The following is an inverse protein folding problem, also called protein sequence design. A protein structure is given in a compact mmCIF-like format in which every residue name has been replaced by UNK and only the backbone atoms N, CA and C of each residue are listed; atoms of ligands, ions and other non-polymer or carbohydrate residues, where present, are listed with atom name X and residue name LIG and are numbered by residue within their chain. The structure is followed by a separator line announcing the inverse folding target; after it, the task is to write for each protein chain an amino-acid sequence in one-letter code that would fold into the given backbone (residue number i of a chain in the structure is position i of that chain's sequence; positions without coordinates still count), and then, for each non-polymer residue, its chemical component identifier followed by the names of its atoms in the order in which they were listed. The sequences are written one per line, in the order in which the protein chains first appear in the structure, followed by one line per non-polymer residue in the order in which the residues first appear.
data_IF_446309511505
#
_entry.id   IF_446309511505
#
_cell.length_a   1.000
_cell.length_b   1.000
_cell.length_c   1.000
_cell.angle_alpha   90.00
_cell.angle_beta   90.00
_cell.angle_gamma   90.00
#
_symmetry.space_group_name_H-M   'P 1'
#
loop_
_entity.id
_entity.type
_entity.pdbx_description
1 polymer ?
#
# COMPACT_ATOMS: atom_id res chain seq x y z
N UNK A 1 7.58 5.66 13.97
CA UNK A 1 7.32 4.01 13.53
C UNK A 1 6.58 3.09 14.13
N UNK A 2 5.46 3.23 14.79
CA UNK A 2 4.60 2.66 15.22
C UNK A 2 3.75 2.62 14.40
N UNK A 3 3.29 3.93 13.57
CA UNK A 3 1.84 3.68 12.98
C UNK A 3 2.32 2.75 11.60
N UNK A 4 3.78 2.90 11.21
CA UNK A 4 3.91 2.24 10.00
C UNK A 4 3.61 0.62 10.38
N UNK A 5 4.44 0.21 11.71
CA UNK A 5 4.04 -1.21 11.79
C UNK A 5 2.27 -1.34 12.28
N UNK A 6 1.85 -0.45 12.65
CA UNK A 6 0.28 -0.61 12.63
C UNK A 6 -0.33 -0.59 11.05
N UNK A 7 -0.11 -0.21 10.42
CA UNK A 7 -0.66 0.01 8.95
C UNK A 7 -0.35 -1.44 8.66
N UNK A 8 1.24 -1.80 8.23
CA UNK A 8 1.70 -3.54 8.05
C UNK A 8 0.68 -4.51 8.86
N UNK A 9 0.36 -4.32 9.83
CA UNK A 9 -0.45 -5.57 10.49
C UNK A 9 -1.52 -5.67 10.04
N UNK A 10 -1.84 -4.47 9.63
CA UNK A 10 -3.37 -3.50 9.34
C UNK A 10 -3.98 -4.70 7.71
N UNK A 11 -2.63 -4.28 7.09
CA UNK A 11 -2.87 -4.80 5.62
C UNK A 11 -2.59 -6.68 5.35
N UNK A 12 -1.60 -6.89 6.44
CA UNK A 12 -1.38 -8.19 6.53
C UNK A 12 -2.73 -9.15 6.73
N UNK A 13 -3.10 -8.67 7.77
CA UNK A 13 -4.51 -9.30 8.36
C UNK A 13 -5.95 -8.91 7.32
N UNK A 14 -5.79 -7.97 6.45
CA UNK A 14 -6.47 -7.99 5.74
C UNK A 14 -6.82 -8.92 4.58
N UNK A 15 -5.63 -8.98 4.07
CA UNK A 15 -4.76 -10.11 2.97
C UNK A 15 -5.42 -11.85 3.22
N UNK A 16 -4.82 -12.31 4.83
CA UNK A 16 -5.10 -13.19 5.80
C UNK A 16 -6.11 -13.58 5.68
N UNK A 17 -7.79 -12.58 5.92
CA UNK A 17 -8.70 -12.80 6.29
C UNK A 17 -9.76 -13.27 4.85
N UNK A 18 -9.07 -12.21 3.78
CA UNK A 18 -9.11 -12.46 2.36
C UNK A 18 -9.20 -14.11 1.56
N UNK A 19 -8.13 -14.36 2.21
CA UNK A 19 -6.87 -16.17 2.44
C UNK A 19 -8.07 -17.10 3.01
N UNK A 20 -8.51 -16.98 4.10
CA UNK A 20 -9.46 -17.75 4.71
C UNK A 20 -10.41 -17.74 4.34
N UNK A 21 -11.33 -16.54 3.43
CA UNK A 21 -12.19 -16.69 2.65
C UNK A 21 -12.31 -17.86 1.65
N UNK A 22 -10.79 -17.79 0.66
CA UNK A 22 -10.98 -18.52 -0.30
C UNK A 22 -10.12 -19.74 -0.58
N UNK A 23 -11.15 -20.89 -0.21
CA UNK A 23 -10.85 -22.01 0.07
C UNK A 23 -9.38 -22.87 -0.98
N UNK A 24 -9.81 -22.43 -2.38
CA UNK A 24 -8.72 -23.51 -3.30
C UNK A 24 -8.11 -22.70 -4.24
N UNK A 25 -7.44 -21.22 -4.27
CA UNK A 25 -6.85 -20.69 -4.59
C UNK A 25 -5.15 -21.50 -4.53
N UNK A 26 -4.79 -20.66 -5.93
CA UNK A 26 -3.09 -21.53 -6.05
C UNK A 26 -2.61 -20.76 -5.30
N UNK A 27 -0.93 -21.16 -5.28
CA UNK A 27 -0.18 -19.63 -4.45
C UNK A 27 0.21 -18.62 -5.99
N UNK A 28 0.45 -19.32 -7.31
CA UNK A 28 0.51 -18.37 -8.67
C UNK A 28 -0.45 -17.55 -8.42
N UNK A 29 -2.12 -17.50 -8.29
CA UNK A 29 -2.87 -16.37 -8.32
C UNK A 29 -2.60 -15.90 -7.00
N UNK A 30 -2.03 -16.45 -5.90
CA UNK A 30 -2.57 -15.52 -4.62
C UNK A 30 -1.47 -14.61 -4.77
N UNK A 31 -0.11 -14.56 -4.84
CA UNK A 31 1.02 -14.19 -5.01
C UNK A 31 0.74 -12.83 -5.88
N UNK A 32 -0.20 -12.87 -6.64
CA UNK A 32 -0.48 -11.86 -7.66
C UNK A 32 -0.93 -10.49 -6.97
N UNK A 33 -1.92 -11.22 -6.31
CA UNK A 33 -2.71 -10.10 -4.67
C UNK A 33 -2.39 -9.32 -3.99
N UNK A 34 -2.06 -8.00 -3.75
CA UNK A 34 -1.53 -7.33 -3.08
C UNK A 34 -2.41 -6.29 -2.88
N UNK A 35 -2.31 -5.71 -1.66
CA UNK A 35 -3.17 -4.83 -0.89
C UNK A 35 -2.72 -3.29 -0.99
N UNK A 36 -2.74 -2.52 -0.97
CA UNK A 36 -2.57 -1.21 -1.47
C UNK A 36 -3.08 -0.43 0.05
N UNK A 37 -2.03 0.14 0.79
CA UNK A 37 -2.40 1.43 1.96
C UNK A 37 -1.15 2.89 1.37
N UNK A 38 -2.42 3.54 1.96
CA UNK A 38 -1.67 5.30 1.83
C UNK A 38 -1.48 5.67 3.48
N UNK A 39 -0.36 6.10 3.28
CA UNK A 39 0.23 6.03 4.84
C UNK A 39 0.51 7.95 4.99
N UNK A 40 -0.01 8.74 5.71
CA UNK A 40 0.19 9.89 5.36
C UNK A 40 0.93 10.33 6.59
N UNK A 41 2.47 11.10 6.43
CA UNK A 41 2.93 11.59 7.88
C UNK A 41 3.34 12.82 7.04
N UNK A 42 2.29 13.50 8.23
CA UNK A 42 2.51 15.14 7.97
C UNK A 42 1.86 15.49 6.82
N UNK A 43 2.76 16.00 5.54
CA UNK A 43 2.56 16.34 4.26
C UNK A 43 3.09 15.28 3.18
N UNK A 44 3.47 14.27 4.01
CA UNK A 44 3.86 13.73 2.82
C UNK A 44 2.80 12.02 2.69
N UNK A 45 2.11 11.91 1.46
CA UNK A 45 1.60 10.84 1.11
C UNK A 45 2.23 9.87 0.54
N UNK A 46 2.37 8.61 1.27
CA UNK A 46 3.28 7.42 0.83
C UNK A 46 2.43 6.07 0.50
N UNK A 47 2.36 5.32 -0.87
CA UNK A 47 1.68 4.24 -1.09
C UNK A 47 2.70 3.24 -0.84
N UNK A 48 1.75 2.01 0.09
CA UNK A 48 2.59 0.76 0.28
C UNK A 48 2.09 -0.07 -0.07
N UNK A 49 2.96 -1.20 -0.92
CA UNK A 49 1.75 -2.38 -1.67
C UNK A 49 2.49 -3.54 -0.49
N UNK A 50 1.76 -4.35 -0.04
CA UNK A 50 1.66 -5.43 1.02
C UNK A 50 1.32 -6.77 -0.05
N UNK A 51 2.11 -7.51 -0.12
CA UNK A 51 1.53 -8.77 -0.72
C UNK A 51 2.60 -10.10 -0.29
N UNK A 52 2.12 -11.24 -0.48
CA UNK A 52 2.59 -12.50 0.45
C UNK A 52 3.54 -12.96 -1.04
N UNK A 53 5.09 -12.98 -0.31
CA UNK A 53 6.16 -13.62 -1.20
C UNK A 53 6.23 -15.20 -1.03
N UNK A 54 5.87 -15.79 -0.13
CA UNK A 54 5.68 -17.19 0.60
C UNK A 54 4.77 -17.63 1.70
N UNK A 55 4.43 -18.93 2.10
CA UNK A 55 3.60 -18.76 3.01
C UNK A 55 4.21 -18.43 4.16
N UNK A 56 5.44 -18.17 4.76
CA UNK A 56 5.61 -17.71 5.65
C UNK A 56 6.78 -16.16 5.74
N UNK A 57 6.24 -15.71 4.74
CA UNK A 57 7.02 -13.99 3.96
C UNK A 57 6.19 -13.19 3.75
N UNK A 58 6.22 -11.77 3.91
CA UNK A 58 5.50 -10.94 3.38
C UNK A 58 6.76 -10.12 3.03
N UNK A 59 6.03 -8.86 1.79
CA UNK A 59 6.52 -8.13 1.42
C UNK A 59 5.97 -6.62 1.43
N UNK A 60 6.72 -5.42 1.92
CA UNK A 60 6.13 -4.27 2.31
C UNK A 60 7.23 -3.37 0.96
N UNK A 61 6.26 -2.84 0.53
CA UNK A 61 6.98 -2.48 -0.77
C UNK A 61 6.46 -0.52 -0.94
N UNK A 62 7.33 0.26 -0.52
CA UNK A 62 7.07 1.72 -1.09
C UNK A 62 7.48 1.62 -2.67
N UNK A 63 6.09 1.90 -3.26
CA UNK A 63 5.69 1.93 -4.17
C UNK A 63 5.83 3.75 -4.42
N UNK A 64 5.68 4.45 -4.33
CA UNK A 64 5.71 5.65 -4.58
C UNK A 64 5.43 6.69 -3.64
N UNK A 65 5.62 7.98 -3.36
CA UNK A 65 5.45 9.06 -2.04
C UNK A 65 5.33 10.62 -3.22
N UNK A 66 4.62 11.29 -2.08
CA UNK A 66 4.59 12.90 -3.37
C UNK A 66 4.21 13.52 -1.78
N UNK A 67 4.35 14.91 -1.94
CA UNK A 67 3.96 16.10 -1.11
C UNK A 67 3.20 16.54 -1.16
N UNK A 68 1.83 16.66 -0.41
CA UNK A 68 0.84 17.25 -0.66
C UNK A 68 0.87 18.58 -0.98
N UNK A 69 0.74 19.40 -2.04
CA UNK A 69 0.45 20.82 -1.94
C UNK A 69 -0.24 21.41 -0.58
N UNK A 70 0.73 22.47 -0.01
CA UNK A 70 -0.68 23.40 1.07
C UNK A 70 -0.37 24.41 0.76
N UNK A 71 0.17 25.29 -0.22
CA UNK A 71 0.12 26.28 -0.89
C UNK A 71 0.46 26.41 -2.33
N UNK A 72 -0.30 27.62 -2.79
CA UNK A 72 -0.40 27.81 -4.40
C UNK A 72 1.06 27.43 -5.21
N UNK A 73 2.30 28.17 -4.37
CA UNK A 73 3.67 27.69 -5.76
C UNK A 73 3.99 26.39 -5.49
N UNK A 74 3.28 25.54 -4.33
CA UNK A 74 3.75 23.75 -4.72
C UNK A 74 2.72 23.32 -5.14
N UNK A 75 1.65 23.69 -5.47
CA UNK A 75 0.42 23.07 -6.70
C UNK A 75 1.01 22.24 -7.99
N UNK A 76 2.38 22.67 -8.50
CA UNK A 76 2.67 21.44 -9.50
C UNK A 76 2.95 19.95 -8.97
N UNK A 77 3.37 20.19 -7.50
CA UNK A 77 3.12 18.61 -6.37
C UNK A 77 2.28 17.60 -6.53
N UNK A 78 0.98 18.38 -7.30
CA UNK A 78 -0.44 18.06 -7.34
C UNK A 78 0.39 17.01 -8.67
N UNK A 79 0.35 17.12 -9.37
CA UNK A 79 0.81 16.11 -10.50
C UNK A 79 1.57 14.29 -9.69
N UNK A 80 2.32 14.62 -8.83
CA UNK A 80 2.98 13.23 -7.97
C UNK A 80 1.65 12.92 -7.51
N UNK A 81 0.67 13.53 -6.85
CA UNK A 81 0.10 13.28 -5.58
C UNK A 81 -1.27 12.04 -6.70
N UNK A 82 -1.48 12.80 -7.88
CA UNK A 82 -2.60 12.41 -9.04
C UNK A 82 -1.62 10.94 -9.76
N UNK A 83 -0.34 10.90 -10.08
CA UNK A 83 0.24 10.02 -10.45
C UNK A 83 0.01 8.84 -9.42
N UNK A 84 0.32 8.84 -7.98
CA UNK A 84 0.12 8.21 -7.10
C UNK A 84 -1.40 7.65 -6.95
N UNK A 85 -2.02 8.38 -6.92
CA UNK A 85 -3.84 7.79 -6.90
C UNK A 85 -3.70 7.22 -7.98
N UNK A 86 -3.22 7.58 -9.21
CA UNK A 86 -3.78 6.66 -10.72
C UNK A 86 -2.76 4.94 -10.51
N UNK A 87 -1.68 5.15 -9.58
CA UNK A 87 -1.18 3.84 -9.00
C UNK A 87 -2.16 2.87 -8.42
N UNK A 88 -2.98 3.34 -8.10
CA UNK A 88 -4.50 2.55 -7.60
C UNK A 88 -5.16 1.82 -7.83
N UNK A 89 -5.17 2.35 -9.25
CA UNK A 89 -6.27 1.98 -10.12
C UNK A 89 -5.78 0.32 -10.96
#
# INVERSE_FOLDING_TARGET
EEDTLKLMECTRRCLKTELNQIKYVSWKTYGQRSVFAIHAIGNKITLLSTQRLSPNKWSYIEMRSAKVPRTWADRFNFFRVFELLFTLK
#
